data_IF_887897400614
#
_entry.id   IF_887897400614
#
_cell.length_a   1.000
_cell.length_b   1.000
_cell.length_c   1.000
_cell.angle_alpha   90.00
_cell.angle_beta   90.00
_cell.angle_gamma   90.00
#
_symmetry.space_group_name_H-M   'P 1'
#
loop_
_entity.id
_entity.type
_entity.pdbx_description
1 polymer ?
#
# COMPACT_ATOMS: atom_id res chain seq x y z
N UNK A 1 -53.76 39.50 12.66
CA UNK A 1 -52.14 40.13 12.71
C UNK A 1 -51.91 40.39 14.45
N UNK A 2 -50.83 39.38 14.28
CA UNK A 2 -49.98 40.36 15.81
C UNK A 2 -48.71 39.87 15.39
N UNK A 3 -47.34 40.91 15.04
CA UNK A 3 -46.21 40.94 14.45
C UNK A 3 -45.17 41.67 15.79
N UNK A 4 -44.65 40.82 16.60
CA UNK A 4 -43.45 41.59 17.76
C UNK A 4 -42.15 40.65 17.72
N UNK A 5 -41.18 40.37 17.60
CA UNK A 5 -39.73 40.58 17.13
C UNK A 5 -39.57 42.04 17.58
N UNK A 6 -38.45 41.42 18.62
CA UNK A 6 -37.48 41.96 19.21
C UNK A 6 -36.84 41.43 20.45
N UNK A 7 -36.19 40.27 20.35
CA UNK A 7 -34.43 40.26 20.36
C UNK A 7 -33.88 40.95 22.41
N UNK A 8 -32.85 40.20 23.06
CA UNK A 8 -32.13 40.42 23.17
C UNK A 8 -31.65 40.00 24.37
N UNK A 9 -30.48 38.87 24.46
CA UNK A 9 -29.21 38.72 25.19
C UNK A 9 -28.30 37.98 24.73
N UNK A 10 -27.57 37.34 25.01
CA UNK A 10 -26.36 36.34 24.68
C UNK A 10 -25.01 36.56 23.67
N UNK A 11 -23.96 37.57 24.03
CA UNK A 11 -22.89 37.44 23.37
C UNK A 11 -22.08 36.47 24.47
N UNK A 12 -21.27 35.43 23.80
CA UNK A 12 -20.24 34.26 23.86
C UNK A 12 -20.32 33.10 22.63
N UNK A 13 -19.23 33.72 21.99
CA UNK A 13 -17.94 33.30 22.16
C UNK A 13 -17.49 31.73 22.64
N UNK A 14 -16.49 31.38 21.74
CA UNK A 14 -16.07 30.23 22.03
C UNK A 14 -16.07 28.53 21.55
N UNK A 15 -15.30 28.34 19.76
CA UNK A 15 -14.99 27.25 19.58
C UNK A 15 -15.26 26.04 20.62
N UNK A 16 -15.37 24.92 20.42
CA UNK A 16 -14.59 23.67 20.50
C UNK A 16 -15.54 22.38 19.87
N UNK A 17 -16.33 21.79 19.39
CA UNK A 17 -17.28 20.72 19.76
C UNK A 17 -17.36 20.42 18.01
N UNK A 18 -17.00 20.62 17.14
CA UNK A 18 -16.73 19.74 15.65
C UNK A 18 -15.51 18.74 15.54
N UNK A 19 -15.04 18.31 16.44
CA UNK A 19 -14.01 17.14 16.49
C UNK A 19 -14.59 16.13 16.29
N UNK A 20 -15.13 15.87 17.64
CA UNK A 20 -15.73 14.28 18.21
C UNK A 20 -16.70 13.63 17.11
N UNK A 21 -17.53 14.17 16.79
CA UNK A 21 -18.75 14.03 15.69
C UNK A 21 -17.48 13.48 14.09
N UNK A 22 -16.46 13.76 13.58
CA UNK A 22 -16.08 13.88 12.58
C UNK A 22 -15.48 12.39 12.73
N UNK A 23 -14.62 12.65 14.01
CA UNK A 23 -13.98 11.39 14.44
C UNK A 23 -14.34 10.03 14.62
N UNK A 24 -15.60 9.80 15.14
CA UNK A 24 -16.25 8.64 14.98
C UNK A 24 -17.19 8.56 13.56
N UNK A 25 -17.17 9.40 12.63
CA UNK A 25 -17.62 9.01 11.51
C UNK A 25 -16.31 8.48 10.94
N UNK A 26 -15.17 9.25 10.60
CA UNK A 26 -14.09 8.31 10.03
C UNK A 26 -13.60 7.28 10.62
N UNK A 27 -13.80 7.05 12.07
CA UNK A 27 -13.10 6.03 12.39
C UNK A 27 -13.97 4.98 11.57
N UNK A 28 -15.45 5.24 11.48
CA UNK A 28 -16.36 4.02 10.83
C UNK A 28 -16.13 3.35 9.63
N UNK A 29 -15.97 4.95 9.04
CA UNK A 29 -15.28 4.65 7.62
C UNK A 29 -14.44 3.72 7.13
N UNK A 30 -12.94 4.14 7.99
CA UNK A 30 -11.59 3.48 8.07
C UNK A 30 -11.93 1.97 8.50
N UNK A 31 -12.86 1.76 9.42
CA UNK A 31 -13.18 0.36 9.82
C UNK A 31 -14.06 -0.18 8.43
N UNK A 32 -14.46 0.19 8.02
CA UNK A 32 -15.48 -0.37 6.44
C UNK A 32 -14.84 -0.25 5.31
N UNK A 33 -13.79 0.01 5.25
CA UNK A 33 -12.30 -0.02 4.44
C UNK A 33 -11.73 -0.89 4.53
N UNK A 34 -10.98 -1.56 5.81
CA UNK A 34 -10.31 -2.14 6.13
C UNK A 34 -11.66 -3.52 5.93
N UNK A 35 -12.49 -3.80 6.19
CA UNK A 35 -13.34 -5.02 5.96
C UNK A 35 -13.41 -5.27 4.55
N UNK A 36 -13.88 -4.46 3.61
CA UNK A 36 -14.19 -4.35 2.03
C UNK A 36 -13.11 -5.19 1.30
N UNK A 37 -13.29 -6.69 1.28
CA UNK A 37 -12.10 -7.35 0.46
C UNK A 37 -11.64 -6.14 -1.45
N UNK A 38 -10.91 -6.02 -1.61
CA UNK A 38 -10.03 -5.43 -2.41
C UNK A 38 -10.70 -5.46 -3.61
N UNK A 39 -11.34 -7.54 -3.86
CA UNK A 39 -11.76 -7.40 -5.40
C UNK A 39 -13.31 -8.05 -4.49
N UNK A 40 -14.38 -8.11 -5.56
CA UNK A 40 -15.79 -8.29 -5.23
C UNK A 40 -15.91 -9.76 -5.19
N UNK A 41 -16.17 -10.36 -4.20
CA UNK A 41 -16.42 -11.68 -4.06
C UNK A 41 -17.39 -12.55 -5.61
N UNK A 42 -18.10 -11.91 -6.09
CA UNK A 42 -18.77 -11.45 -7.10
C UNK A 42 -18.31 -12.43 -8.43
N UNK A 43 -16.98 -11.76 -8.04
CA UNK A 43 -16.09 -12.05 -9.69
C UNK A 43 -15.50 -12.83 -9.91
N UNK A 44 -14.87 -13.40 -8.34
CA UNK A 44 -14.27 -14.52 -7.87
C UNK A 44 -14.24 -14.80 -6.93
N UNK A 45 -15.27 -16.26 -6.64
CA UNK A 45 -15.28 -16.95 -5.77
C UNK A 45 -14.09 -17.54 -4.96
N UNK A 46 -12.77 -17.55 -5.40
CA UNK A 46 -12.10 -18.04 -4.77
C UNK A 46 -11.11 -16.43 -4.28
N UNK A 47 -11.74 -15.71 -4.12
CA UNK A 47 -11.24 -13.98 -3.67
C UNK A 47 -11.53 -14.33 -2.22
N UNK A 48 -12.53 -15.68 -1.70
CA UNK A 48 -12.86 -15.66 0.07
C UNK A 48 -12.17 -16.77 0.97
N UNK A 49 -10.57 -17.46 0.35
CA UNK A 49 -9.90 -18.13 1.17
C UNK A 49 -8.84 -17.42 1.51
N UNK A 50 -8.35 -16.13 1.70
CA UNK A 50 -7.66 -15.56 1.84
C UNK A 50 -6.18 -15.86 1.07
N UNK A 51 -6.07 -16.57 0.53
CA UNK A 51 -4.55 -16.14 -0.17
C UNK A 51 -4.55 -15.14 -1.14
N UNK A 52 -5.41 -14.54 -1.31
CA UNK A 52 -5.39 -13.19 -2.85
C UNK A 52 -4.44 -12.18 -2.26
N UNK A 53 -3.98 -11.73 -1.06
CA UNK A 53 -3.50 -10.97 -0.97
C UNK A 53 -2.21 -10.30 -1.54
N UNK A 54 -2.41 -9.34 -2.38
CA UNK A 54 -1.61 -8.86 -3.41
C UNK A 54 -0.70 -7.78 -2.56
N UNK A 55 0.32 -8.12 -2.08
CA UNK A 55 1.29 -7.31 -1.30
C UNK A 55 2.74 -6.54 -2.21
N UNK A 56 2.51 -5.46 -3.02
CA UNK A 56 3.63 -5.11 -3.83
C UNK A 56 4.55 -4.43 -2.61
N UNK A 57 4.40 -3.99 -1.76
CA UNK A 57 5.87 -3.40 -0.73
C UNK A 57 6.31 -4.66 -0.22
N UNK A 58 5.67 -5.95 0.00
CA UNK A 58 6.53 -6.99 0.66
C UNK A 58 7.16 -7.90 -0.55
N UNK A 59 6.87 -7.90 -1.81
CA UNK A 59 7.22 -8.38 -3.05
C UNK A 59 8.58 -7.34 -3.61
N UNK A 60 8.50 -5.95 -3.25
CA UNK A 60 9.95 -5.71 -2.98
C UNK A 60 10.75 -5.66 -2.66
N UNK A 61 10.61 -5.40 -1.17
CA UNK A 61 11.35 -6.05 -0.18
C UNK A 61 11.84 -7.63 -0.54
N UNK A 62 11.52 -8.71 -0.69
CA UNK A 62 11.75 -10.02 -1.00
C UNK A 62 13.19 -10.01 -2.46
N UNK A 63 12.66 -9.16 -3.30
CA UNK A 63 13.10 -9.04 -4.54
C UNK A 63 14.62 -8.50 -4.13
N UNK A 64 14.70 -7.30 -2.88
CA UNK A 64 15.65 -6.64 -2.98
C UNK A 64 16.79 -7.58 -2.09
N UNK A 65 16.21 -8.34 -1.14
CA UNK A 65 16.19 -9.47 -0.23
C UNK A 65 16.97 -10.65 -1.02
N UNK A 66 16.45 -11.17 -2.36
CA UNK A 66 16.66 -12.30 -3.03
C UNK A 66 18.15 -11.47 -3.56
N UNK A 67 18.15 -10.44 -4.62
CA UNK A 67 19.34 -10.18 -4.89
C UNK A 67 20.85 -9.71 -3.70
N UNK A 68 20.22 -9.34 -2.97
CA UNK A 68 21.70 -9.00 -2.15
C UNK A 68 22.08 -10.58 -1.56
N UNK A 69 21.22 -11.62 -1.40
CA UNK A 69 21.64 -13.11 -0.99
C UNK A 69 22.50 -13.49 -2.00
N UNK A 70 22.00 -13.53 -3.22
CA UNK A 70 22.60 -13.76 -4.34
C UNK A 70 24.34 -13.07 -4.64
N UNK A 71 24.29 -11.69 -4.33
CA UNK A 71 25.58 -11.02 -4.01
C UNK A 71 26.44 -11.26 -3.16
N UNK A 72 25.73 -11.81 -1.95
CA UNK A 72 27.13 -12.54 -0.85
C UNK A 72 27.42 -14.23 -1.56
N UNK A 73 26.44 -14.52 -1.97
CA UNK A 73 27.17 -16.05 -2.12
C UNK A 73 28.47 -15.79 -2.94
N UNK A 74 28.87 -14.57 -3.71
CA UNK A 74 29.88 -14.38 -4.36
C UNK A 74 31.13 -14.75 -3.54
N UNK A 75 31.32 -14.26 -2.61
CA UNK A 75 32.19 -14.22 -1.52
C UNK A 75 32.26 -15.60 -0.69
N UNK A 76 33.02 -16.50 -1.59
CA UNK A 76 33.51 -18.17 -1.35
C UNK A 76 34.50 -18.71 -2.25
N UNK A 77 34.67 -20.16 -1.89
CA UNK A 77 36.11 -20.57 -2.52
C UNK A 77 36.04 -20.68 -4.03
N UNK A 78 35.32 -20.09 -5.02
CA UNK A 78 34.93 -19.90 -5.99
C UNK A 78 36.43 -20.48 -6.90
N UNK A 79 36.93 -21.30 -7.21
CA UNK A 79 37.97 -21.43 -8.13
C UNK A 79 37.71 -21.45 -9.60
N UNK A 80 36.48 -21.46 -10.04
CA UNK A 80 35.99 -21.60 -11.18
C UNK A 80 34.99 -19.94 -11.81
N UNK A 81 35.37 -19.22 -12.98
CA UNK A 81 34.24 -17.95 -13.18
C UNK A 81 33.12 -18.20 -13.40
N UNK A 82 32.62 -19.63 -13.64
CA UNK A 82 31.59 -19.79 -14.38
C UNK A 82 30.00 -19.78 -12.67
N UNK A 83 30.34 -19.88 -11.99
CA UNK A 83 29.60 -19.75 -11.06
C UNK A 83 29.30 -17.99 -10.57
N UNK A 84 30.18 -17.59 -10.65
CA UNK A 84 30.48 -15.67 -10.40
C UNK A 84 29.75 -15.63 -11.77
N UNK A 85 29.41 -16.24 -12.86
CA UNK A 85 28.89 -15.41 -14.08
C UNK A 85 27.45 -15.58 -13.63
N UNK A 86 27.07 -16.73 -13.03
CA UNK A 86 25.44 -17.19 -13.01
C UNK A 86 24.88 -16.42 -11.54
N UNK A 87 25.82 -16.43 -11.09
CA UNK A 87 25.34 -15.56 -9.36
C UNK A 87 25.42 -14.18 -9.95
N UNK A 88 25.88 -13.32 -10.74
CA UNK A 88 25.93 -12.11 -11.35
C UNK A 88 24.76 -12.23 -12.19
N UNK A 89 24.69 -12.91 -13.26
CA UNK A 89 23.82 -13.13 -14.36
C UNK A 89 22.10 -12.98 -13.43
N UNK A 90 21.99 -13.83 -12.43
CA UNK A 90 20.83 -13.79 -11.79
C UNK A 90 20.60 -12.53 -10.56
N UNK A 91 21.50 -12.28 -10.22
CA UNK A 91 20.67 -11.20 -9.36
C UNK A 91 20.62 -9.79 -10.58
N UNK A 92 21.65 -9.64 -11.19
CA UNK A 92 21.67 -8.31 -12.12
C UNK A 92 19.29 -8.59 -13.03
N UNK A 93 19.35 -10.06 -13.38
CA UNK A 93 17.94 -10.28 -13.66
C UNK A 93 17.11 -10.02 -12.62
N UNK A 94 17.08 -10.33 -11.10
CA UNK A 94 16.35 -9.94 -10.39
C UNK A 94 15.93 -8.34 -10.33
N UNK A 95 17.29 -7.69 -10.22
CA UNK A 95 17.00 -6.31 -9.89
C UNK A 95 16.24 -5.44 -11.30
N UNK A 96 17.01 -6.30 -12.68
CA UNK A 96 16.67 -5.36 -13.52
C UNK A 96 14.62 -5.77 -13.76
N UNK A 97 14.10 -6.75 -13.17
CA UNK A 97 12.96 -6.93 -13.19
C UNK A 97 12.17 -6.18 -12.15
N UNK A 98 12.89 -5.72 -11.19
CA UNK A 98 12.13 -4.87 -10.03
C UNK A 98 12.00 -3.39 -10.43
N UNK A 99 13.26 -3.10 -11.33
CA UNK A 99 13.49 -1.72 -12.03
C UNK A 99 12.08 -1.38 -13.37
N UNK A 100 12.17 -2.43 -13.27
CA UNK A 100 10.84 -2.50 -14.89
C UNK A 100 9.24 -2.58 -13.96
N UNK A 101 9.31 -3.34 -12.52
CA UNK A 101 7.71 -3.29 -11.74
C UNK A 101 7.66 -1.48 -11.35
N UNK A 102 8.52 -1.49 -11.03
CA UNK A 102 8.64 0.54 -10.70
C UNK A 102 8.58 1.19 -11.97
N UNK A 103 9.39 1.37 -12.91
CA UNK A 103 8.68 2.20 -14.31
C UNK A 103 7.01 1.83 -14.36
N UNK A 104 7.16 0.55 -14.64
CA UNK A 104 5.41 -0.04 -15.08
C UNK A 104 4.21 1.33 -14.17
N UNK A 105 4.30 1.11 -12.42
CA UNK A 105 3.89 1.40 -11.85
C UNK A 105 3.45 2.81 -12.09
N UNK A 106 4.31 3.58 -12.56
CA UNK A 106 4.66 5.26 -12.97
C UNK A 106 3.88 5.45 -14.53
N UNK A 107 3.57 4.42 -15.15
CA UNK A 107 2.54 4.54 -16.58
C UNK A 107 1.58 4.26 -16.60
N UNK A 108 0.65 3.65 -15.20
CA UNK A 108 -0.51 2.91 -15.42
C UNK A 108 -1.63 3.70 -15.69
N UNK A 109 -1.89 5.11 -15.87
CA UNK A 109 -2.16 6.01 -16.08
C UNK A 109 -2.76 5.97 -17.81
N UNK A 110 -1.75 5.69 -18.50
CA UNK A 110 -1.95 5.31 -19.83
C UNK A 110 -2.83 3.90 -20.26
N UNK A 111 -3.92 3.16 -19.40
CA UNK A 111 -4.37 2.32 -19.96
C UNK A 111 -5.50 2.96 -19.49
#
# INVERSE_FOLDING_TARGET
>A
MDRSSGYISGVGLCSASTTAASEGEIVASSKQLETRPKVDPRDEPSAEWGWHGSFPKTVRVMGWFLAFALLIMLIGNHNGNTENVWLIGMSVTVIGALLLDMRKRRTSWRR
#
